data_IF_219697145187
#
_entry.id   IF_219697145187
#
_cell.length_a   1.000
_cell.length_b   1.000
_cell.length_c   1.000
_cell.angle_alpha   90.00
_cell.angle_beta   90.00
_cell.angle_gamma   90.00
#
_symmetry.space_group_name_H-M   'P 1'
#
loop_
_entity.id
_entity.type
_entity.pdbx_description
1 polymer ?
#
# COMPACT_ATOMS: atom_id res chain seq x y z
N UNK A 1 -11.52 -7.55 17.80
CA UNK A 1 -12.68 -6.88 17.53
C UNK A 1 -12.93 -6.44 16.52
N UNK A 2 -13.88 -6.60 15.36
CA UNK A 2 -13.71 -6.50 13.96
C UNK A 2 -14.17 -5.20 14.14
N UNK A 3 -13.19 -4.09 13.64
CA UNK A 3 -12.69 -2.91 12.90
C UNK A 3 -14.10 -2.93 12.11
N UNK A 4 -15.05 -1.89 11.95
CA UNK A 4 -16.16 -1.87 10.83
C UNK A 4 -15.64 -0.65 10.23
N UNK A 5 -15.43 -0.51 8.75
CA UNK A 5 -14.95 0.05 7.69
C UNK A 5 -16.20 1.60 7.73
N UNK A 6 -17.26 0.97 8.00
CA UNK A 6 -18.37 2.13 8.07
C UNK A 6 -18.07 3.36 9.57
N UNK A 7 -17.23 2.94 10.04
CA UNK A 7 -17.44 4.22 11.43
C UNK A 7 -16.07 4.90 10.95
N UNK A 8 -15.58 5.11 10.03
CA UNK A 8 -14.77 5.76 9.27
C UNK A 8 -15.07 6.25 8.34
N UNK A 9 -16.42 6.24 7.90
CA UNK A 9 -16.90 6.94 6.64
C UNK A 9 -17.07 8.72 7.01
N UNK A 10 -16.77 9.18 5.85
CA UNK A 10 -15.72 10.43 5.59
C UNK A 10 -17.34 11.30 5.53
N UNK A 11 -17.77 12.04 6.34
CA UNK A 11 -19.01 12.79 6.14
C UNK A 11 -18.98 13.13 4.95
N UNK A 12 -20.43 14.23 4.29
CA UNK A 12 -20.55 14.83 3.08
C UNK A 12 -19.35 14.69 2.00
N UNK A 13 -18.84 13.30 1.91
CA UNK A 13 -18.12 12.81 0.81
C UNK A 13 -19.06 11.18 0.20
N UNK A 14 -18.65 10.85 -1.13
CA UNK A 14 -19.02 9.27 -1.41
C UNK A 14 -19.06 8.66 -0.52
N UNK A 15 -20.04 7.58 -0.07
CA UNK A 15 -20.14 6.44 0.60
C UNK A 15 -19.18 5.85 0.90
N UNK A 16 -18.40 5.41 0.21
CA UNK A 16 -17.11 4.90 -0.55
C UNK A 16 -16.07 5.19 -0.11
N UNK A 17 -15.68 6.59 0.94
CA UNK A 17 -14.38 7.17 1.37
C UNK A 17 -14.73 6.65 2.55
N UNK A 18 -13.45 6.34 3.38
CA UNK A 18 -13.15 6.29 4.68
C UNK A 18 -11.49 6.73 4.81
N UNK A 19 -11.10 7.56 6.01
CA UNK A 19 -10.37 7.82 6.53
C UNK A 19 -10.31 7.21 8.18
N UNK A 20 -9.15 6.45 8.28
CA UNK A 20 -8.54 5.90 9.40
C UNK A 20 -7.46 6.55 9.89
N UNK A 21 -7.36 7.06 11.09
CA UNK A 21 -6.07 7.98 11.56
C UNK A 21 -5.46 7.11 12.68
N UNK A 22 -4.22 7.11 12.14
CA UNK A 22 -2.91 6.86 13.17
C UNK A 22 -3.59 5.11 13.10
N UNK A 23 -3.41 4.47 11.56
CA UNK A 23 -3.44 3.38 11.11
C UNK A 23 -2.57 2.24 11.69
N UNK A 24 -1.36 2.86 11.59
CA UNK A 24 -0.05 2.05 11.81
C UNK A 24 0.75 2.69 13.39
N UNK A 25 1.25 2.69 14.11
CA UNK A 25 1.84 3.23 15.05
C UNK A 25 3.09 3.59 14.54
N UNK A 26 3.76 4.73 15.29
CA UNK A 26 5.28 5.14 15.48
C UNK A 26 6.27 4.08 14.74
N UNK A 27 6.16 2.72 15.94
CA UNK A 27 6.72 1.86 15.98
C UNK A 27 6.75 1.41 14.67
N UNK A 28 5.76 1.03 14.52
CA UNK A 28 5.59 0.04 12.68
C UNK A 28 6.26 1.02 11.57
N UNK A 29 5.60 2.51 11.92
CA UNK A 29 5.99 3.29 10.97
C UNK A 29 7.71 3.38 10.44
N UNK A 30 8.71 3.35 11.77
CA UNK A 30 10.08 3.44 11.85
C UNK A 30 10.62 1.86 10.92
N UNK A 31 9.97 1.00 11.31
CA UNK A 31 10.29 -0.75 10.89
C UNK A 31 9.99 -0.52 9.40
N UNK A 32 8.69 0.11 9.12
CA UNK A 32 7.89 0.08 7.33
C UNK A 32 8.69 0.64 6.78
N UNK A 33 9.62 1.77 7.21
CA UNK A 33 10.68 2.88 6.64
C UNK A 33 12.04 2.03 6.18
N UNK A 34 12.30 1.43 7.39
CA UNK A 34 13.52 0.69 7.42
C UNK A 34 13.69 -0.55 6.07
N UNK A 35 12.31 -1.23 6.38
CA UNK A 35 12.03 -2.59 5.10
C UNK A 35 12.06 -1.39 3.73
N UNK A 36 11.39 -0.83 3.45
CA UNK A 36 11.05 -0.08 2.39
C UNK A 36 12.48 0.63 2.01
N UNK A 37 13.37 1.39 2.72
CA UNK A 37 14.87 1.85 2.24
C UNK A 37 15.72 0.61 1.86
N UNK A 38 15.91 -0.45 3.04
CA UNK A 38 16.53 -1.59 2.56
C UNK A 38 16.70 -2.37 1.49
N UNK A 39 15.81 -2.04 0.67
CA UNK A 39 15.60 -2.94 -0.83
C UNK A 39 16.62 -2.64 -1.88
N UNK A 40 17.25 -3.79 -2.92
CA UNK A 40 18.30 -2.61 -3.31
C UNK A 40 17.66 -2.11 -5.15
N UNK A 41 19.09 -1.27 -4.88
CA UNK A 41 18.41 -0.13 -6.04
C UNK A 41 17.50 -0.14 -7.20
N UNK A 42 17.52 -1.77 -7.66
CA UNK A 42 16.73 -2.17 -8.83
C UNK A 42 15.62 -2.55 -8.76
N UNK A 43 15.14 -2.76 -7.21
CA UNK A 43 13.60 -2.50 -7.07
C UNK A 43 12.69 -1.09 -7.06
N UNK A 44 13.35 0.18 -7.26
CA UNK A 44 13.10 1.14 -7.36
C UNK A 44 12.86 1.85 -8.77
N UNK A 45 12.24 1.79 -9.59
CA UNK A 45 11.64 2.08 -10.44
C UNK A 45 11.86 3.49 -10.63
N UNK A 46 12.41 4.56 -11.50
CA UNK A 46 11.93 6.09 -11.49
C UNK A 46 10.92 6.57 -12.50
N UNK A 47 10.65 7.31 -12.40
CA UNK A 47 9.20 8.17 -12.97
C UNK A 47 9.15 9.33 -12.89
N UNK A 48 8.34 10.10 -13.76
CA UNK A 48 8.40 11.13 -13.77
C UNK A 48 7.96 11.82 -12.95
N UNK A 49 8.81 12.87 -11.79
CA UNK A 49 8.89 13.33 -10.41
C UNK A 49 8.07 12.24 -9.48
N UNK A 50 8.86 10.95 -9.64
CA UNK A 50 8.65 10.04 -8.37
C UNK A 50 9.25 8.92 -8.53
N UNK A 51 9.46 8.05 -7.36
CA UNK A 51 10.21 6.84 -8.02
C UNK A 51 9.25 5.84 -7.09
N UNK A 52 9.05 4.62 -7.48
CA UNK A 52 8.00 3.21 -7.50
C UNK A 52 8.76 2.44 -7.14
N UNK A 53 8.31 1.52 -5.95
CA UNK A 53 8.51 -0.13 -5.81
C UNK A 53 7.55 -0.77 -6.50
N UNK A 54 7.51 -1.96 -6.58
CA UNK A 54 6.38 -2.77 -7.19
C UNK A 54 6.46 -4.29 -6.37
N UNK A 55 5.34 -4.64 -5.80
CA UNK A 55 5.45 -6.12 -5.11
C UNK A 55 4.18 -6.59 -5.59
N UNK A 56 3.91 -7.79 -5.77
CA UNK A 56 2.89 -8.87 -5.86
C UNK A 56 3.13 -9.05 -7.34
N UNK A 57 2.94 -8.26 -8.15
CA UNK A 57 3.52 -8.55 -9.53
C UNK A 57 3.95 -7.37 -10.32
N UNK A 58 4.30 -8.14 -11.92
CA UNK A 58 4.79 -6.97 -13.05
C UNK A 58 3.95 -6.94 -13.77
N UNK A 59 3.39 -5.60 -14.24
CA UNK A 59 3.07 -5.81 -15.59
C UNK A 59 3.60 -6.20 -17.22
N UNK A 60 2.92 -7.23 -17.61
CA UNK A 60 3.32 -8.26 -18.66
C UNK A 60 2.82 -7.84 -19.63
N UNK A 61 3.05 -7.54 -20.99
CA UNK A 61 2.15 -7.85 -22.43
C UNK A 61 1.58 -8.89 -22.31
N UNK A 62 1.33 -9.90 -21.40
CA UNK A 62 0.52 -10.96 -21.54
C UNK A 62 -0.64 -11.28 -20.50
N UNK A 63 -0.11 -10.27 -19.43
CA UNK A 63 -0.69 -10.23 -18.02
C UNK A 63 0.36 -9.75 -16.84
N UNK A 64 -0.02 -10.10 -15.74
CA UNK A 64 0.37 -9.81 -14.55
C UNK A 64 1.75 -11.30 -14.12
N UNK A 65 2.62 -10.95 -14.11
CA UNK A 65 3.88 -12.19 -13.59
C UNK A 65 3.76 -11.94 -12.10
N UNK A 66 3.50 -12.78 -11.47
CA UNK A 66 3.36 -12.62 -9.76
C UNK A 66 5.09 -13.33 -9.71
N UNK A 67 5.08 -12.17 -8.41
CA UNK A 67 6.25 -11.78 -7.89
C UNK A 67 5.69 -11.88 -6.17
N UNK A 68 6.73 -12.55 -5.46
CA UNK A 68 7.05 -12.82 -4.05
C UNK A 68 6.45 -11.18 -3.29
N UNK A 69 5.62 -11.31 -2.25
CA UNK A 69 5.32 -10.31 -1.29
C UNK A 69 6.35 -10.63 -0.44
N UNK A 70 6.72 -10.03 0.40
CA UNK A 70 7.99 -9.97 1.28
C UNK A 70 6.64 -10.11 2.54
N UNK A 71 7.36 -10.63 4.12
CA UNK A 71 6.72 -11.04 5.16
C UNK A 71 6.47 -9.88 5.57
N UNK A 72 7.36 -8.65 6.04
CA UNK A 72 7.39 -7.40 6.69
C UNK A 72 5.76 -6.45 5.61
N UNK A 73 5.67 -6.74 4.31
CA UNK A 73 4.76 -6.23 3.90
C UNK A 73 3.00 -6.82 3.84
N UNK A 74 3.49 -8.08 3.75
CA UNK A 74 1.93 -8.48 3.81
C UNK A 74 1.34 -8.56 5.46
N UNK A 75 1.68 -8.13 6.64
CA UNK A 75 1.40 -7.67 7.91
C UNK A 75 0.69 -6.39 7.48
N UNK A 76 0.61 -5.71 6.65
CA UNK A 76 0.31 -4.30 6.20
C UNK A 76 -1.08 -5.15 5.46
N UNK A 77 -0.69 -5.33 4.21
CA UNK A 77 -1.77 -6.19 3.31
C UNK A 77 -3.00 -6.72 4.16
N UNK A 78 -3.20 -7.50 4.64
CA UNK A 78 -3.73 -8.56 5.83
C UNK A 78 -4.57 -7.71 6.80
N UNK A 79 -3.72 -6.67 7.53
CA UNK A 79 -4.62 -5.28 8.01
C UNK A 79 -5.27 -4.68 7.02
N UNK A 80 -5.20 -4.29 5.94
CA UNK A 80 -6.32 -3.23 4.99
C UNK A 80 -7.01 -4.62 5.00
N UNK A 81 -6.74 -5.77 4.28
CA UNK A 81 -7.74 -7.10 3.94
C UNK A 81 -8.49 -7.35 5.01
N UNK A 82 -7.94 -7.38 6.11
CA UNK A 82 -9.51 -7.53 7.28
C UNK A 82 -10.07 -6.10 7.63
N UNK A 83 -9.83 -5.23 6.58
CA UNK A 83 -11.39 -4.20 6.86
C UNK A 83 -12.51 -4.81 5.94
N UNK A 84 -12.31 -5.52 5.01
CA UNK A 84 -13.31 -6.07 4.65
C UNK A 84 -13.63 -5.14 2.88
N UNK A 85 -12.56 -3.94 2.81
CA UNK A 85 -12.29 -3.16 1.63
C UNK A 85 -12.78 -3.89 0.54
N UNK A 86 -11.96 -5.01 0.28
CA UNK A 86 -12.16 -6.00 -1.38
C UNK A 86 -12.91 -6.74 -1.16
N UNK A 87 -13.97 -7.00 -0.48
CA UNK A 87 -15.53 -7.91 -0.47
C UNK A 87 -14.22 -9.38 0.12
N UNK A 88 -14.62 -10.50 -0.94
CA UNK A 88 -14.40 -12.01 -1.09
C UNK A 88 -12.78 -11.56 -1.39
N UNK A 89 -12.39 -10.76 -1.59
CA UNK A 89 -11.04 -11.01 -1.90
C UNK A 89 -9.91 -10.29 -0.91
N UNK A 90 -8.80 -10.63 -1.56
CA UNK A 90 -8.03 -10.01 -0.56
C UNK A 90 -6.72 -9.42 -1.21
N UNK A 91 -5.95 -8.69 -0.75
CA UNK A 91 -4.90 -7.83 -1.52
C UNK A 91 -3.57 -8.35 -1.78
N UNK A 92 -3.38 -8.61 -3.27
CA UNK A 92 -2.33 -9.58 -3.79
C UNK A 92 -1.15 -8.52 -4.53
N UNK A 93 -1.06 -7.20 -4.47
CA UNK A 93 -0.55 -6.52 -5.09
C UNK A 93 -0.11 -4.93 -3.88
N UNK A 94 0.66 -4.35 -4.02
CA UNK A 94 1.30 -2.89 -3.70
C UNK A 94 2.11 -2.27 -4.08
N UNK A 95 1.76 -1.01 -4.29
CA UNK A 95 2.50 0.03 -4.42
C UNK A 95 3.19 1.28 -3.88
N UNK A 96 4.31 1.31 -3.78
CA UNK A 96 5.40 2.42 -2.79
C UNK A 96 5.64 3.11 -3.49
N UNK A 97 5.10 4.63 -3.05
CA UNK A 97 5.69 5.28 -3.91
C UNK A 97 6.40 6.35 -2.99
N UNK A 98 7.37 6.99 -3.78
CA UNK A 98 8.26 7.80 -3.00
C UNK A 98 8.10 9.12 -3.84
N UNK A 99 7.50 10.69 -3.30
CA UNK A 99 8.03 12.07 -3.41
C UNK A 99 9.03 13.00 -2.80
N UNK A 100 9.59 13.41 -3.52
CA UNK A 100 10.33 14.80 -3.01
C UNK A 100 9.00 15.96 -2.70
N UNK A 101 9.81 17.10 -1.90
CA UNK A 101 9.40 18.23 -1.97
C UNK A 101 8.82 18.74 -3.33
N UNK A 102 7.98 19.20 -3.76
CA UNK A 102 7.41 19.85 -5.76
C UNK A 102 7.10 18.54 -6.30
N UNK A 103 7.41 17.27 -5.81
CA UNK A 103 6.71 15.78 -6.57
C UNK A 103 5.73 16.17 -6.31
N UNK A 104 4.40 15.37 -7.49
CA UNK A 104 3.24 15.06 -7.41
C UNK A 104 2.80 13.65 -8.64
N UNK A 105 1.49 13.38 -8.26
CA UNK A 105 0.78 12.58 -9.19
C UNK A 105 -0.62 13.74 -9.68
N UNK A 106 -0.28 13.61 -11.53
CA UNK A 106 -1.65 14.44 -12.09
C UNK A 106 -2.64 13.34 -12.65
#
# INVERSE_FOLDING_TARGET
MHTKLSQFAVKNFPPQLYYIPDFITEDEELKLREHIYAVPLPKWVVLSGRRLQNWGGIPHPKGMLTEEIPEWLHTYMDRVSNLGAFGDHTANHALINEYEPGQGIT
#
